data_IF_485531794284
#
_entry.id   IF_485531794284
#
_cell.length_a   1.000
_cell.length_b   1.000
_cell.length_c   1.000
_cell.angle_alpha   90.00
_cell.angle_beta   90.00
_cell.angle_gamma   90.00
#
_symmetry.space_group_name_H-M   'P 1'
#
loop_
_entity.id
_entity.type
_entity.pdbx_description
1 polymer ?
#
# COMPACT_ATOMS: atom_id res chain seq x y z
N UNK A 1 28.03 37.06 56.83
CA UNK A 1 27.53 38.10 57.31
C UNK A 1 26.24 38.27 56.13
N UNK A 2 25.34 38.45 56.92
CA UNK A 2 24.72 39.07 58.14
C UNK A 2 23.02 39.84 57.24
N UNK A 3 22.16 39.49 57.67
CA UNK A 3 21.09 39.86 58.33
C UNK A 3 20.33 40.54 57.70
N UNK A 4 18.76 40.13 57.96
CA UNK A 4 17.70 40.01 58.37
C UNK A 4 17.48 42.04 58.63
N UNK A 5 15.11 42.18 58.60
CA UNK A 5 14.79 42.33 58.99
C UNK A 5 13.32 42.60 58.20
N UNK A 6 12.43 42.05 58.15
CA UNK A 6 11.07 42.34 58.82
C UNK A 6 10.00 43.71 58.93
N UNK A 7 8.91 43.21 57.96
CA UNK A 7 7.68 44.08 59.34
C UNK A 7 7.30 45.32 59.10
N UNK A 8 6.41 45.18 58.27
CA UNK A 8 4.65 45.30 58.93
C UNK A 8 3.51 45.48 57.98
N UNK A 9 1.92 44.83 57.87
CA UNK A 9 0.91 45.31 57.63
C UNK A 9 0.48 46.67 58.52
N UNK A 10 -0.41 47.37 58.26
CA UNK A 10 -1.63 47.26 57.91
C UNK A 10 -2.60 47.53 56.64
N UNK A 11 -3.61 47.38 57.15
CA UNK A 11 -4.98 46.58 57.62
C UNK A 11 -6.58 47.71 56.86
N UNK A 12 -7.38 47.06 56.04
CA UNK A 12 -8.88 47.62 56.06
C UNK A 12 -9.20 48.59 55.69
N UNK A 13 -9.75 48.61 54.48
CA UNK A 13 -11.30 49.46 53.70
C UNK A 13 -11.72 48.73 53.00
N UNK A 14 -12.99 48.72 53.35
CA UNK A 14 -14.37 48.23 53.04
C UNK A 14 -15.40 48.97 52.20
N UNK A 15 -15.45 48.64 50.81
CA UNK A 15 -16.05 49.31 49.80
C UNK A 15 -17.07 48.01 48.94
N UNK A 16 -18.30 48.15 49.26
CA UNK A 16 -19.55 47.31 48.25
C UNK A 16 -19.99 47.96 47.34
N UNK A 17 -20.40 47.41 46.45
CA UNK A 17 -20.36 46.06 45.17
C UNK A 17 -20.96 46.91 43.78
N UNK A 18 -20.79 46.85 43.19
CA UNK A 18 -22.00 46.72 41.53
C UNK A 18 -21.93 45.66 40.97
N UNK A 19 -22.22 44.92 40.27
CA UNK A 19 -23.01 44.55 39.06
C UNK A 19 -21.93 43.28 38.37
N UNK A 20 -22.89 42.14 38.59
CA UNK A 20 -22.80 40.94 37.23
C UNK A 20 -22.29 41.27 36.23
N UNK A 21 -21.74 40.71 35.62
CA UNK A 21 -21.76 40.05 34.40
C UNK A 21 -21.26 38.93 34.33
N UNK A 22 -22.14 37.68 34.45
CA UNK A 22 -21.60 36.52 33.74
C UNK A 22 -21.07 36.33 32.66
N UNK A 23 -19.76 36.36 32.47
CA UNK A 23 -19.36 35.74 31.05
C UNK A 23 -19.65 33.68 31.02
N UNK A 24 -20.57 33.13 30.99
CA UNK A 24 -20.54 32.03 30.82
C UNK A 24 -19.48 31.44 29.31
N UNK A 25 -18.41 31.24 29.95
CA UNK A 25 -17.37 30.48 29.15
C UNK A 25 -18.02 29.01 28.78
N UNK A 26 -18.82 28.13 28.39
CA UNK A 26 -19.50 27.13 27.68
C UNK A 26 -17.98 26.32 27.03
N UNK A 27 -17.61 25.64 28.28
CA UNK A 27 -16.82 24.26 27.88
C UNK A 27 -17.27 23.30 27.02
N UNK A 28 -17.59 23.20 25.77
CA UNK A 28 -18.23 22.40 25.25
C UNK A 28 -16.98 21.09 24.98
N UNK A 29 -16.96 20.30 26.25
CA UNK A 29 -16.60 18.78 25.70
C UNK A 29 -17.14 18.24 24.60
N UNK A 30 -16.49 18.22 23.75
CA UNK A 30 -16.38 16.87 22.39
C UNK A 30 -16.39 15.78 23.32
N UNK A 31 -18.11 15.21 23.27
CA UNK A 31 -18.70 13.67 23.42
C UNK A 31 -18.19 13.38 22.48
N UNK A 32 -17.85 12.25 22.46
CA UNK A 32 -17.69 11.09 21.21
C UNK A 32 -18.42 10.88 21.08
N UNK A 33 -19.17 11.69 19.21
CA UNK A 33 -20.69 11.53 18.82
C UNK A 33 -20.05 9.73 18.34
N UNK A 34 -21.30 8.89 19.31
CA UNK A 34 -21.48 8.01 18.88
C UNK A 34 -22.37 7.59 17.85
N UNK A 35 -22.17 7.56 16.65
CA UNK A 35 -22.72 6.98 15.63
C UNK A 35 -23.69 6.23 15.65
N UNK A 36 -25.11 6.59 15.47
CA UNK A 36 -26.13 5.82 15.63
C UNK A 36 -25.50 4.27 14.58
N UNK A 37 -26.30 2.92 15.15
CA UNK A 37 -26.10 1.92 14.06
C UNK A 37 -26.55 1.85 12.48
N UNK A 38 -26.94 2.78 12.16
CA UNK A 38 -28.08 3.37 11.06
C UNK A 38 -27.28 4.46 9.81
N UNK A 39 -26.62 4.79 10.06
CA UNK A 39 -26.13 5.85 9.52
C UNK A 39 -24.82 5.64 8.87
N UNK A 40 -24.60 5.09 7.30
CA UNK A 40 -23.77 4.90 6.35
C UNK A 40 -23.22 6.00 6.41
N UNK A 41 -22.23 5.97 6.68
CA UNK A 41 -21.15 6.92 6.93
C UNK A 41 -20.42 7.26 5.29
N UNK A 42 -20.53 8.05 4.74
CA UNK A 42 -20.10 8.17 3.24
C UNK A 42 -18.93 7.74 3.22
N UNK A 43 -18.39 6.94 2.43
CA UNK A 43 -17.27 7.16 2.01
C UNK A 43 -16.27 7.98 1.96
N UNK A 44 -14.91 7.53 1.57
CA UNK A 44 -14.10 8.48 1.97
C UNK A 44 -12.74 8.39 0.94
N UNK A 45 -12.05 9.12 0.49
CA UNK A 45 -10.56 9.25 0.07
C UNK A 45 -9.40 9.83 0.52
N UNK A 46 -8.92 9.08 1.21
CA UNK A 46 -7.47 9.82 1.66
C UNK A 46 -6.34 9.53 0.85
N UNK A 47 -5.71 10.60 -0.04
CA UNK A 47 -4.46 10.41 -0.74
C UNK A 47 -2.98 10.42 0.03
N UNK A 48 -2.12 9.22 -0.14
CA UNK A 48 -1.08 8.67 0.51
C UNK A 48 -0.05 9.46 -0.56
N UNK A 49 0.89 10.35 -0.67
CA UNK A 49 1.29 11.13 -2.08
C UNK A 49 3.00 10.41 -1.77
N UNK A 50 3.56 10.25 -2.63
CA UNK A 50 4.80 9.33 -2.39
C UNK A 50 6.13 10.15 -2.04
N UNK A 51 5.85 11.25 -2.35
CA UNK A 51 7.24 12.40 -1.41
C UNK A 51 7.19 11.99 0.21
N UNK A 52 6.04 11.29 0.70
CA UNK A 52 5.53 10.71 1.88
C UNK A 52 6.52 9.53 2.52
N UNK A 53 6.53 8.81 1.09
CA UNK A 53 6.78 7.36 1.25
C UNK A 53 8.52 7.53 1.33
N UNK A 54 8.86 6.60 2.26
CA UNK A 54 10.09 6.47 2.31
C UNK A 54 10.97 5.78 1.27
N UNK A 55 12.11 5.50 0.33
CA UNK A 55 13.14 5.20 -0.04
C UNK A 55 13.97 4.26 0.02
N UNK A 56 14.32 3.25 0.49
CA UNK A 56 15.39 2.50 0.23
C UNK A 56 16.12 2.27 -0.73
N UNK A 57 17.22 2.26 -0.17
CA UNK A 57 18.59 1.88 -0.73
C UNK A 57 19.36 1.10 -0.06
N UNK A 58 19.52 0.02 0.16
CA UNK A 58 20.19 -1.12 1.03
C UNK A 58 21.05 -1.39 0.08
N UNK A 59 21.97 -1.93 1.23
CA UNK A 59 23.92 -2.60 1.12
C UNK A 59 23.43 -3.95 0.41
N UNK A 60 24.12 -3.77 -0.95
CA UNK A 60 23.80 -4.90 -1.93
C UNK A 60 24.53 -5.84 -1.45
N UNK A 61 25.14 -6.36 -0.46
CA UNK A 61 25.96 -7.53 0.41
C UNK A 61 24.64 -8.21 1.02
N UNK A 62 23.71 -7.52 1.73
CA UNK A 62 22.49 -7.73 2.64
C UNK A 62 22.05 -9.03 1.84
N UNK A 63 21.81 -9.43 0.34
CA UNK A 63 21.34 -10.16 -0.79
C UNK A 63 22.44 -11.01 -1.45
N UNK A 64 23.34 -10.83 -1.20
CA UNK A 64 24.64 -11.39 -2.56
C UNK A 64 24.77 -10.43 -3.29
N UNK A 65 24.54 -9.77 -3.66
CA UNK A 65 24.67 -8.37 -4.98
C UNK A 65 26.41 -7.93 -5.17
N UNK A 66 26.64 -8.26 -6.56
CA UNK A 66 28.43 -7.65 -6.73
C UNK A 66 27.53 -6.17 -7.21
N UNK A 67 28.75 -4.96 -7.10
CA UNK A 67 28.89 -3.65 -7.65
C UNK A 67 28.62 -4.06 -9.24
N UNK A 68 27.56 -2.92 -9.68
CA UNK A 68 27.75 -2.92 -11.09
C UNK A 68 28.09 -2.04 -11.38
N UNK A 69 28.97 -2.43 -12.53
CA UNK A 69 30.26 -1.97 -13.20
C UNK A 69 29.52 -1.05 -14.26
N UNK A 70 28.63 -0.86 -14.40
CA UNK A 70 27.79 0.11 -15.53
C UNK A 70 26.30 0.62 -14.82
N UNK A 71 26.35 1.48 -13.98
CA UNK A 71 25.09 1.81 -13.23
C UNK A 71 24.53 3.12 -14.30
N UNK A 72 23.22 3.13 -14.52
CA UNK A 72 22.78 3.56 -14.74
C UNK A 72 22.67 5.37 -14.39
N UNK A 73 23.07 6.60 -15.08
CA UNK A 73 23.15 7.57 -14.76
C UNK A 73 21.58 8.09 -14.47
N UNK A 74 20.67 7.65 -16.10
CA UNK A 74 19.30 8.22 -16.02
C UNK A 74 18.78 7.96 -14.68
N UNK A 75 18.69 6.67 -14.04
CA UNK A 75 17.91 5.85 -13.38
C UNK A 75 18.84 6.22 -11.73
N UNK A 76 20.01 7.32 -11.77
CA UNK A 76 20.63 8.21 -10.87
C UNK A 76 20.90 6.89 -9.70
N UNK A 77 21.41 5.64 -10.23
CA UNK A 77 22.11 5.05 -9.82
C UNK A 77 23.99 4.75 -9.72
N UNK A 78 24.16 4.74 -8.76
CA UNK A 78 25.73 4.15 -8.42
C UNK A 78 25.89 2.49 -8.93
N UNK A 79 26.73 2.53 -8.84
CA UNK A 79 27.87 0.68 -8.42
C UNK A 79 27.28 0.14 -7.04
N UNK A 80 26.88 1.11 -6.09
CA UNK A 80 26.79 0.21 -4.56
C UNK A 80 24.90 0.14 -4.38
N UNK A 81 24.25 1.41 -4.98
CA UNK A 81 23.20 0.62 -5.14
C UNK A 81 22.48 -0.10 -6.14
N UNK A 82 21.81 -1.16 -6.26
CA UNK A 82 21.54 -2.50 -6.27
C UNK A 82 19.63 -2.27 -6.71
N UNK A 83 18.83 -1.87 -5.64
CA UNK A 83 17.51 -1.34 -5.51
C UNK A 83 17.05 -0.29 -4.91
N UNK A 84 16.14 0.30 -5.63
CA UNK A 84 15.87 1.37 -5.01
C UNK A 84 13.86 0.68 -4.64
N UNK A 85 13.87 1.11 -3.56
CA UNK A 85 12.18 0.21 -3.38
C UNK A 85 11.39 1.59 -2.28
N UNK A 86 10.78 1.85 -2.90
CA UNK A 86 9.65 2.60 -2.18
C UNK A 86 8.16 1.74 -1.00
N UNK A 87 8.92 1.76 0.35
CA UNK A 87 7.81 1.58 1.27
C UNK A 87 6.42 2.34 1.68
N UNK A 88 5.44 1.66 1.27
CA UNK A 88 3.69 2.40 1.84
C UNK A 88 3.82 2.04 2.82
N UNK A 89 4.13 1.15 3.54
CA UNK A 89 4.24 0.95 5.14
C UNK A 89 5.60 0.85 5.53
N UNK A 90 5.66 0.64 6.76
CA UNK A 90 6.86 0.50 8.21
C UNK A 90 7.70 -1.04 7.55
N UNK A 91 8.69 -1.11 6.66
CA UNK A 91 9.22 -2.17 6.46
C UNK A 91 11.01 -1.95 6.84
N UNK A 92 11.44 -3.18 7.27
CA UNK A 92 12.84 -3.03 7.27
C UNK A 92 13.43 -2.36 8.33
N UNK A 93 14.47 -1.51 7.20
CA UNK A 93 15.46 -0.40 8.30
C UNK A 93 13.98 1.03 8.33
N UNK A 94 13.19 0.93 7.78
CA UNK A 94 11.68 2.01 7.87
C UNK A 94 10.81 1.91 9.45
N UNK A 95 11.03 2.21 10.36
CA UNK A 95 10.51 1.95 11.15
C UNK A 95 9.33 3.17 11.53
N UNK A 96 9.21 3.69 10.85
CA UNK A 96 8.17 4.93 11.16
C UNK A 96 7.01 5.04 10.00
N UNK A 97 6.13 5.84 10.38
CA UNK A 97 4.61 5.68 9.83
C UNK A 97 3.62 4.41 9.78
N UNK A 98 2.46 4.20 8.98
CA UNK A 98 1.86 2.87 9.10
C UNK A 98 2.47 1.53 9.11
N UNK A 99 1.70 0.37 9.69
CA UNK A 99 2.37 -0.82 9.57
C UNK A 99 1.66 -1.60 8.90
N UNK A 100 0.44 -0.85 8.18
CA UNK A 100 -0.28 -1.70 7.59
C UNK A 100 -1.70 -0.89 7.07
N UNK A 101 -2.53 -1.65 6.13
CA UNK A 101 -3.94 -0.80 5.40
C UNK A 101 -4.88 -2.17 5.54
N UNK A 102 -5.27 -2.36 6.82
CA UNK A 102 -6.12 -4.00 6.99
C UNK A 102 -4.94 -4.99 7.26
N UNK A 103 -5.08 -6.35 6.29
CA UNK A 103 -4.77 -6.78 5.63
C UNK A 103 -3.17 -7.12 5.05
N UNK A 104 -3.55 -5.78 4.41
CA UNK A 104 -2.09 -5.83 3.62
C UNK A 104 -0.95 -4.87 3.99
N UNK A 105 -0.11 -5.78 4.59
CA UNK A 105 1.05 -5.38 5.34
C UNK A 105 2.42 -4.86 5.06
N UNK A 106 2.49 -5.26 3.80
CA UNK A 106 3.64 -4.65 2.65
C UNK A 106 3.25 -4.41 1.33
N UNK A 107 3.27 -3.14 0.64
CA UNK A 107 3.56 -2.82 -0.26
C UNK A 107 4.72 -2.28 -0.64
N UNK A 108 5.54 -2.53 -1.44
CA UNK A 108 6.88 -1.78 -2.19
C UNK A 108 6.70 -1.63 -3.56
N UNK A 109 7.28 -0.74 -3.99
CA UNK A 109 7.60 -0.33 -4.97
C UNK A 109 9.06 -0.52 -5.63
N UNK A 110 9.53 -1.75 -6.29
CA UNK A 110 11.06 -2.22 -6.47
C UNK A 110 11.75 -2.04 -7.68
N UNK A 111 12.01 -0.82 -7.73
CA UNK A 111 13.52 -1.24 -9.33
C UNK A 111 14.51 -1.88 -9.18
N UNK A 112 15.12 -2.67 -9.39
CA UNK A 112 16.21 -3.77 -9.38
C UNK A 112 17.26 -3.52 -10.33
N UNK A 113 18.22 -3.15 -10.81
CA UNK A 113 19.57 -3.20 -11.42
C UNK A 113 19.67 -4.46 -12.30
N UNK A 114 19.86 -4.56 -13.40
CA UNK A 114 19.92 -5.36 -14.21
C UNK A 114 21.18 -6.34 -13.49
N UNK A 115 20.68 -7.42 -13.45
CA UNK A 115 21.91 -8.50 -13.62
C UNK A 115 21.91 -8.57 -11.45
N UNK A 116 21.26 -7.85 -10.56
CA UNK A 116 20.76 -7.58 -9.13
C UNK A 116 19.29 -8.59 -8.85
N UNK A 117 19.29 -8.91 -7.74
CA UNK A 117 17.81 -9.07 -6.90
C UNK A 117 18.05 -9.76 -5.54
N UNK A 118 17.42 -9.86 -5.18
CA UNK A 118 17.15 -10.83 -3.62
C UNK A 118 17.94 -12.20 -3.88
N UNK A 119 18.82 -12.59 -3.14
CA UNK A 119 19.52 -13.78 -3.01
C UNK A 119 18.17 -14.75 -2.18
N UNK A 120 18.71 -15.99 -2.01
CA UNK A 120 17.94 -17.00 -0.94
C UNK A 120 17.45 -16.28 0.17
N UNK A 121 16.03 -15.91 0.98
CA UNK A 121 15.96 -15.76 1.96
C UNK A 121 14.62 -16.69 2.13
N UNK A 122 13.93 -16.51 3.55
CA UNK A 122 13.24 -16.95 3.75
C UNK A 122 11.39 -16.26 4.08
N UNK A 123 10.44 -17.07 4.11
CA UNK A 123 9.67 -16.19 4.52
C UNK A 123 8.92 -17.71 5.04
N UNK A 124 7.65 -16.73 6.05
CA UNK A 124 6.53 -17.89 6.30
C UNK A 124 5.65 -16.98 6.83
N UNK A 125 4.43 -17.46 7.20
CA UNK A 125 2.80 -17.12 7.43
C UNK A 125 2.72 -15.80 6.90
N UNK A 126 3.09 -15.78 5.62
CA UNK A 126 2.23 -14.82 4.65
C UNK A 126 1.88 -15.09 2.86
N UNK A 127 1.19 -14.10 2.69
CA UNK A 127 0.87 -14.50 1.48
C UNK A 127 1.56 -13.38 0.40
N UNK A 128 2.18 -13.72 -0.41
CA UNK A 128 3.19 -12.22 -1.31
C UNK A 128 2.93 -12.61 -2.66
N UNK A 129 2.61 -11.56 -3.05
CA UNK A 129 2.18 -11.34 -4.71
C UNK A 129 2.91 -10.34 -5.12
N UNK A 130 3.60 -10.39 -6.17
CA UNK A 130 4.71 -9.79 -6.86
C UNK A 130 3.72 -9.33 -8.35
N UNK A 131 3.89 -8.25 -8.57
CA UNK A 131 2.49 -7.38 -9.93
C UNK A 131 4.19 -6.57 -10.69
N UNK A 132 4.75 -7.31 -11.80
CA UNK A 132 5.70 -6.87 -12.58
C UNK A 132 5.68 -5.58 -13.75
N UNK A 133 5.65 -4.58 -13.52
CA UNK A 133 5.45 -3.57 -14.21
C UNK A 133 6.25 -3.39 -15.44
N UNK A 134 8.07 -3.41 -15.16
CA UNK A 134 8.82 -3.42 -16.18
C UNK A 134 10.06 -4.27 -16.51
N UNK A 135 10.56 -4.96 -17.06
CA UNK A 135 11.45 -6.35 -17.30
C UNK A 135 10.89 -7.14 -17.07
N UNK A 136 11.69 -8.20 -16.70
CA UNK A 136 11.47 -9.75 -16.31
C UNK A 136 12.46 -10.18 -14.91
N UNK A 137 11.23 -10.83 -13.98
CA UNK A 137 11.43 -11.33 -12.84
C UNK A 137 11.65 -13.00 -12.76
N UNK A 138 12.80 -13.40 -12.29
CA UNK A 138 12.73 -14.88 -12.14
C UNK A 138 13.32 -14.87 -10.92
N UNK A 139 11.94 -15.73 -10.35
CA UNK A 139 11.69 -16.58 -8.94
C UNK A 139 12.06 -17.91 -9.18
N UNK A 140 13.04 -18.32 -7.79
CA UNK A 140 13.02 -19.80 -7.48
C UNK A 140 12.81 -19.90 -6.18
N UNK A 141 12.66 -21.17 -5.74
CA UNK A 141 11.96 -21.25 -4.00
C UNK A 141 12.42 -22.63 -3.96
N UNK A 142 12.43 -23.21 -2.62
CA UNK A 142 12.63 -24.50 -1.86
C UNK A 142 11.50 -25.23 -2.42
N UNK A 143 10.78 -25.24 -3.00
CA UNK A 143 9.50 -25.96 -3.52
C UNK A 143 9.87 -26.79 -4.79
N UNK A 144 10.89 -26.04 -5.05
CA UNK A 144 11.19 -26.47 -6.60
C UNK A 144 10.78 -25.89 -7.82
N UNK A 145 9.67 -24.93 -7.51
CA UNK A 145 9.32 -23.98 -8.94
C UNK A 145 10.43 -22.96 -9.13
N UNK A 146 10.95 -22.43 -10.46
CA UNK A 146 11.53 -21.92 -11.43
C UNK A 146 10.71 -21.03 -12.43
N UNK A 147 10.64 -20.10 -12.07
CA UNK A 147 9.45 -19.20 -13.38
C UNK A 147 9.85 -17.99 -13.28
N UNK A 148 10.17 -17.37 -14.86
CA UNK A 148 10.40 -15.85 -15.35
C UNK A 148 8.94 -15.48 -16.10
N UNK A 149 8.75 -14.26 -15.49
CA UNK A 149 7.51 -13.34 -15.66
C UNK A 149 7.71 -12.18 -16.29
N UNK A 150 7.24 -11.83 -17.20
CA UNK A 150 7.47 -10.17 -17.56
C UNK A 150 6.43 -9.11 -17.12
N UNK A 151 5.98 -8.02 -17.75
CA UNK A 151 5.34 -6.79 -17.44
C UNK A 151 4.05 -7.91 -17.68
N UNK A 152 3.10 -7.18 -16.87
CA UNK A 152 1.91 -7.90 -16.42
C UNK A 152 1.97 -9.34 -15.84
N UNK A 153 2.29 -10.00 -15.62
CA UNK A 153 2.73 -11.01 -14.70
C UNK A 153 2.18 -10.93 -13.32
N UNK A 154 2.20 -11.33 -12.92
CA UNK A 154 2.04 -11.60 -11.39
C UNK A 154 2.05 -13.04 -10.94
N UNK A 155 2.87 -13.29 -10.19
CA UNK A 155 3.24 -14.70 -9.15
C UNK A 155 2.71 -14.17 -7.53
N UNK A 156 2.59 -15.13 -7.06
CA UNK A 156 2.37 -15.35 -5.89
C UNK A 156 2.57 -16.66 -5.22
N UNK A 157 2.78 -16.81 -3.91
CA UNK A 157 3.47 -17.83 -2.81
C UNK A 157 2.69 -17.49 -1.50
N UNK A 158 1.80 -18.63 -1.04
CA UNK A 158 1.58 -19.12 0.66
C UNK A 158 2.74 -19.43 0.49
N UNK A 159 3.74 -18.57 2.01
CA UNK A 159 4.63 -18.98 2.39
C UNK A 159 4.45 -20.05 3.57
N UNK A 160 3.47 -20.00 4.34
CA UNK A 160 2.71 -20.63 5.19
C UNK A 160 3.92 -21.61 6.34
N UNK A 161 4.33 -22.56 6.22
CA UNK A 161 5.01 -23.19 7.37
C UNK A 161 6.61 -22.62 7.29
N UNK A 162 6.80 -22.33 5.67
CA UNK A 162 8.44 -21.99 5.74
C UNK A 162 8.42 -22.32 3.93
N UNK A 163 9.10 -21.04 3.63
CA UNK A 163 9.70 -21.38 2.17
C UNK A 163 10.96 -20.35 1.70
N UNK A 164 11.82 -21.06 1.21
CA UNK A 164 13.34 -19.69 1.11
C UNK A 164 12.99 -20.14 -0.25
N UNK A 165 13.34 -18.90 -1.04
CA UNK A 165 12.79 -18.23 -2.26
C UNK A 165 14.38 -16.84 -2.40
N UNK A 166 14.35 -16.49 -4.17
CA UNK A 166 14.70 -15.64 -4.41
C UNK A 166 14.30 -15.20 -5.66
N UNK A 167 14.47 -13.93 -5.82
CA UNK A 167 13.68 -13.32 -6.66
C UNK A 167 14.92 -12.54 -7.95
N UNK A 168 15.00 -12.72 -8.71
CA UNK A 168 16.36 -12.08 -9.45
C UNK A 168 15.76 -11.48 -10.86
N UNK A 169 16.83 -10.14 -11.17
CA UNK A 169 16.72 -10.20 -12.37
C UNK A 169 17.44 -10.14 -13.29
N UNK A 170 17.77 -11.31 -13.91
CA UNK A 170 18.72 -12.20 -14.98
C UNK A 170 18.90 -11.67 -16.18
N UNK A 171 18.17 -10.18 -16.81
CA UNK A 171 18.19 -9.68 -18.16
C UNK A 171 19.06 -8.87 -17.78
N UNK A 172 19.21 -7.63 -18.85
CA UNK A 172 20.05 -6.88 -19.07
C UNK A 172 19.33 -5.27 -18.74
N UNK A 173 17.52 -5.47 -18.43
CA UNK A 173 17.12 -4.23 -18.25
C UNK A 173 16.85 -4.14 -17.14
N UNK A 174 16.58 -2.96 -16.84
CA UNK A 174 15.75 -2.48 -15.52
C UNK A 174 14.37 -3.29 -15.20
N UNK A 175 14.35 -3.88 -13.70
CA UNK A 175 13.29 -4.33 -13.80
C UNK A 175 12.61 -3.78 -12.63
N UNK A 176 11.40 -3.35 -12.62
CA UNK A 176 9.79 -2.53 -12.03
C UNK A 176 9.26 -3.94 -11.19
N UNK A 177 8.84 -3.88 -10.12
CA UNK A 177 7.73 -4.73 -9.59
C UNK A 177 7.06 -3.74 -8.28
N UNK A 178 5.88 -4.42 -8.39
CA UNK A 178 4.76 -4.23 -7.00
C UNK A 178 5.36 -5.59 -5.93
N UNK A 179 5.77 -5.66 -4.90
CA UNK A 179 5.74 -6.19 -4.13
C UNK A 179 4.98 -6.37 -2.96
N UNK A 180 3.92 -7.11 -2.81
CA UNK A 180 2.66 -7.00 -1.13
C UNK A 180 3.09 -8.20 -0.92
N UNK A 181 2.08 -8.19 0.59
CA UNK A 181 2.46 -9.35 1.31
C UNK A 181 0.87 -9.08 1.95
N UNK A 182 0.39 -10.07 1.98
CA UNK A 182 -1.09 -9.90 2.75
C UNK A 182 -0.72 -10.80 3.90
N UNK A 183 -1.31 -10.71 5.13
CA UNK A 183 -1.62 -11.35 6.24
C UNK A 183 -2.66 -12.63 6.08
N UNK A 184 -2.39 -14.17 6.15
CA UNK A 184 -2.92 -15.12 5.51
C UNK A 184 -4.29 -15.62 7.10
N UNK A 185 -5.37 -15.92 7.19
CA UNK A 185 -6.11 -15.90 8.04
C UNK A 185 -5.79 -16.86 9.38
N UNK A 186 -4.81 -17.89 8.37
CA UNK A 186 -4.29 -19.16 9.37
C UNK A 186 -2.50 -18.64 9.12
N UNK A 187 -2.48 -19.41 10.50
CA UNK A 187 -0.33 -19.58 10.13
C UNK A 187 -0.52 -21.02 9.80
N UNK A 188 1.14 -21.52 9.70
CA UNK A 188 1.43 -22.86 9.21
C UNK A 188 0.24 -23.49 8.13
N UNK A 189 -0.03 -22.60 7.14
CA UNK A 189 -0.59 -23.32 5.95
C UNK A 189 0.33 -23.97 5.46
N UNK A 190 -0.02 -25.10 4.27
CA UNK A 190 0.96 -25.66 3.53
C UNK A 190 1.56 -24.74 2.26
N UNK A 191 2.84 -24.33 2.06
CA UNK A 191 3.31 -23.62 1.20
C UNK A 191 2.81 -24.26 -0.54
N UNK A 192 2.41 -22.92 -1.11
CA UNK A 192 1.85 -22.84 -2.32
C UNK A 192 2.81 -21.57 -3.00
N UNK A 193 2.91 -22.32 -4.56
CA UNK A 193 3.38 -21.39 -5.75
C UNK A 193 2.05 -21.18 -6.79
N UNK A 194 2.03 -19.86 -7.54
CA UNK A 194 1.37 -19.87 -8.67
C UNK A 194 1.31 -18.42 -9.23
N UNK A 195 1.32 -18.58 -10.00
CA UNK A 195 1.40 -17.31 -11.52
C UNK A 195 0.08 -16.98 -12.32
N UNK A 196 0.64 -15.93 -12.76
CA UNK A 196 -0.81 -15.36 -14.59
C UNK A 196 0.86 -14.89 -15.03
N UNK A 197 0.48 -15.56 -16.20
CA UNK A 197 1.69 -14.48 -17.27
C UNK A 197 0.73 -13.65 -18.07
N UNK A 198 2.13 -12.44 -17.87
CA UNK A 198 1.61 -11.06 -18.65
C UNK A 198 1.15 -10.95 -20.03
N UNK A 199 0.32 -12.21 -20.88
CA UNK A 199 0.45 -11.80 -22.10
C UNK A 199 -0.85 -11.15 -22.54
N UNK A 200 -1.37 -11.26 -24.34
CA UNK A 200 -1.93 -10.43 -24.81
C UNK A 200 -3.17 -10.76 -24.03
N UNK A 201 -3.98 -11.80 -23.53
CA UNK A 201 -5.17 -12.06 -23.26
C UNK A 201 -5.46 -11.62 -21.18
N UNK A 202 -4.08 -11.61 -20.56
CA UNK A 202 -4.30 -11.12 -19.42
C UNK A 202 -4.38 -9.23 -19.86
N UNK A 203 -3.36 -8.85 -21.12
CA UNK A 203 -3.69 -7.29 -21.29
C UNK A 203 -5.10 -6.83 -21.74
N UNK A 204 -5.41 -7.57 -22.59
CA UNK A 204 -7.02 -7.43 -22.76
C UNK A 204 -7.86 -7.71 -21.93
N UNK A 205 -7.45 -8.58 -20.88
CA UNK A 205 -8.31 -8.69 -19.84
C UNK A 205 -8.60 -7.02 -18.89
N UNK A 206 -7.73 -6.46 -19.00
CA UNK A 206 -7.76 -4.90 -17.65
C UNK A 206 -6.98 -3.77 -18.63
N UNK A 207 -7.33 -3.54 -19.78
CA UNK A 207 -7.89 -2.16 -20.43
C UNK A 207 -8.86 -1.77 -20.76
N UNK A 208 -9.48 -0.35 -20.06
CA UNK A 208 -10.44 0.13 -19.83
C UNK A 208 -11.46 -0.38 -18.93
N UNK A 209 -11.26 -1.49 -18.07
CA UNK A 209 -12.17 -2.16 -17.33
C UNK A 209 -10.67 -2.53 -15.65
N UNK A 210 -11.95 -2.92 -14.85
CA UNK A 210 -10.95 -3.36 -13.64
C UNK A 210 -10.83 -5.52 -13.89
N UNK A 211 -9.41 -5.60 -13.94
CA UNK A 211 -9.53 -7.17 -14.13
C UNK A 211 -9.17 -7.52 -12.68
N UNK A 212 -10.56 -8.31 -12.02
CA UNK A 212 -10.12 -9.22 -10.98
C UNK A 212 -9.20 -10.34 -10.97
N UNK A 213 -8.00 -9.93 -10.41
CA UNK A 213 -6.86 -11.35 -10.54
C UNK A 213 -6.36 -12.32 -9.06
N UNK A 214 -6.50 -11.40 -8.51
CA UNK A 214 -6.86 -11.90 -7.17
C UNK A 214 -7.73 -12.35 -6.14
N UNK A 215 -8.62 -13.27 -5.75
CA UNK A 215 -9.14 -13.44 -4.95
C UNK A 215 -9.02 -14.36 -3.83
N UNK A 216 -10.48 -14.51 -2.75
CA UNK A 216 -10.16 -15.03 -1.58
C UNK A 216 -10.22 -16.71 -2.04
N UNK A 217 -9.56 -17.87 -1.58
CA UNK A 217 -10.16 -19.48 -2.14
C UNK A 217 -11.61 -19.45 -1.73
N UNK A 218 -12.09 -19.12 -0.33
CA UNK A 218 -13.63 -19.45 0.01
C UNK A 218 -14.38 -18.48 -0.93
N UNK A 219 -14.04 -18.12 -2.08
CA UNK A 219 -14.92 -17.18 -3.03
C UNK A 219 -15.29 -17.89 -4.32
N UNK A 220 -16.56 -18.15 -4.84
CA UNK A 220 -16.65 -18.38 -6.12
C UNK A 220 -15.42 -17.73 -7.18
N UNK A 221 -15.28 -16.94 -7.16
CA UNK A 221 -14.96 -15.71 -8.29
C UNK A 221 -13.59 -16.47 -8.58
N UNK A 222 -13.94 -16.35 -10.45
CA UNK A 222 -12.77 -17.17 -10.86
C UNK A 222 -11.45 -16.25 -11.32
N UNK A 223 -10.87 -16.41 -10.80
CA UNK A 223 -9.48 -15.21 -10.81
C UNK A 223 -8.31 -16.30 -10.67
N UNK A 224 -7.32 -15.97 -11.53
CA UNK A 224 -5.74 -16.14 -11.59
C UNK A 224 -5.35 -16.70 -10.29
N UNK A 225 -5.26 -15.79 -9.62
CA UNK A 225 -4.72 -15.97 -8.20
C UNK A 225 -5.73 -16.28 -7.15
N UNK A 226 -5.67 -17.28 -6.09
CA UNK A 226 -6.07 -17.46 -4.93
C UNK A 226 -5.30 -17.47 -3.52
N UNK A 227 -5.69 -16.81 -2.67
CA UNK A 227 -4.96 -16.55 -1.20
C UNK A 227 -5.71 -16.50 0.05
N UNK A 228 -5.32 -16.95 0.71
CA UNK A 228 -6.26 -17.46 2.06
C UNK A 228 -6.53 -16.48 2.98
N UNK A 229 -6.88 -15.28 2.07
CA UNK A 229 -7.66 -14.06 3.13
C UNK A 229 -8.96 -13.51 2.15
N UNK A 230 -9.43 -12.95 2.90
CA UNK A 230 -10.44 -11.83 2.45
C UNK A 230 -10.16 -10.20 1.98
N UNK A 231 -9.34 -10.92 0.88
CA UNK A 231 -8.41 -9.50 -0.12
C UNK A 231 -8.73 -9.92 -1.56
N UNK A 232 -9.06 -8.78 -2.39
CA UNK A 232 -9.06 -8.78 -3.58
C UNK A 232 -8.34 -8.29 -4.35
N UNK A 233 -7.73 -8.34 -5.41
CA UNK A 233 -7.23 -7.16 -5.92
C UNK A 233 -7.62 -7.25 -7.94
N UNK A 234 -7.23 -5.75 -7.86
CA UNK A 234 -8.13 -5.27 -9.17
C UNK A 234 -6.74 -4.56 -10.38
N UNK A 235 -6.62 -5.01 -11.14
CA UNK A 235 -5.64 -4.26 -12.37
C UNK A 235 -6.23 -3.31 -12.88
N UNK A 236 -6.04 -2.42 -13.26
CA UNK A 236 -6.85 -1.64 -14.42
C UNK A 236 -5.70 -1.02 -15.11
N UNK A 237 -5.77 -0.71 -16.75
CA UNK A 237 -4.67 0.02 -17.32
C UNK A 237 -5.86 0.89 -18.48
N UNK A 238 -5.52 1.93 -17.92
CA UNK A 238 -6.24 3.02 -19.19
C UNK A 238 -5.13 3.64 -20.28
N UNK A 239 -5.65 3.80 -21.36
CA UNK A 239 -4.38 4.30 -22.45
C UNK A 239 -5.12 5.53 -23.64
N UNK A 240 -5.74 6.08 -22.59
CA UNK A 240 -6.98 6.87 -23.70
C UNK A 240 -7.59 7.59 -22.62
N UNK A 241 -7.97 8.92 -23.00
CA UNK A 241 -8.84 10.09 -21.92
C UNK A 241 -10.64 9.54 -22.10
N UNK A 242 -10.75 8.55 -23.26
CA UNK A 242 -12.10 8.07 -23.30
C UNK A 242 -12.26 6.92 -22.56
N UNK A 243 -11.25 6.19 -22.37
CA UNK A 243 -11.90 4.79 -21.07
C UNK A 243 -11.62 5.37 -19.88
N UNK A 244 -12.99 5.04 -19.29
CA UNK A 244 -13.13 4.83 -17.71
C UNK A 244 -14.01 3.81 -17.25
N UNK A 245 -13.25 3.36 -15.75
CA UNK A 245 -13.60 2.07 -15.15
C UNK A 245 -14.01 2.74 -14.07
N UNK A 246 -15.49 2.11 -13.72
CA UNK A 246 -16.27 2.44 -12.43
C UNK A 246 -15.38 1.52 -11.50
N UNK A 247 -15.07 1.77 -10.38
CA UNK A 247 -14.44 1.48 -9.09
C UNK A 247 -16.07 2.01 -8.49
N UNK A 248 -16.51 0.41 -7.42
CA UNK A 248 -17.21 0.83 -6.58
C UNK A 248 -17.22 -0.14 -5.15
N UNK A 249 -16.70 0.42 -4.26
CA UNK A 249 -16.88 -0.37 -3.10
C UNK A 249 -18.31 -0.55 -2.14
N UNK A 250 -18.98 -1.53 -1.85
CA UNK A 250 -19.62 -1.73 -0.70
C UNK A 250 -19.41 -1.36 0.71
N UNK A 251 -20.37 -0.61 1.54
CA UNK A 251 -20.27 -0.42 2.80
C UNK A 251 -19.52 -1.88 3.73
N UNK A 252 -18.48 -1.33 4.57
CA UNK A 252 -17.97 -2.46 5.01
C UNK A 252 -16.35 -2.64 4.95
N UNK A 253 -16.65 -2.26 3.09
CA UNK A 253 -15.49 -2.28 2.35
C UNK A 253 -14.39 -1.65 2.59
N UNK A 254 -13.34 -1.55 2.35
CA UNK A 254 -12.01 -0.59 2.45
C UNK A 254 -11.41 -0.87 1.19
N UNK A 255 -10.36 0.00 0.62
CA UNK A 255 -9.87 -0.15 -0.72
C UNK A 255 -8.20 0.82 -0.91
N UNK A 256 -7.29 -0.49 -0.42
CA UNK A 256 -5.72 0.68 -1.13
C UNK A 256 -5.20 0.94 -2.65
N UNK A 257 -5.38 2.04 -3.46
CA UNK A 257 -5.56 2.05 -4.78
C UNK A 257 -4.12 2.36 -5.04
N UNK A 258 -3.34 1.63 -5.48
CA UNK A 258 -2.07 2.19 -5.86
C UNK A 258 -2.10 3.03 -7.26
N UNK A 259 -1.80 4.30 -7.84
CA UNK A 259 -0.85 4.55 -8.73
C UNK A 259 0.60 4.29 -9.46
N UNK A 260 0.60 2.86 -9.82
CA UNK A 260 1.50 2.58 -10.32
C UNK A 260 2.54 3.33 -11.38
N UNK A 261 1.78 3.90 -12.42
CA UNK A 261 2.02 4.44 -13.66
C UNK A 261 0.84 5.57 -13.91
N UNK A 262 1.40 6.67 -14.95
CA UNK A 262 0.79 6.92 -15.07
C UNK A 262 0.16 8.58 -14.15
N UNK A 263 -0.26 9.72 -14.88
CA UNK A 263 -1.38 10.49 -14.10
C UNK A 263 -2.97 10.15 -13.85
N UNK A 264 -3.81 9.70 -13.02
CA UNK A 264 -4.82 9.78 -12.98
C UNK A 264 -5.73 10.37 -12.01
N UNK A 265 -6.84 10.73 -12.74
CA UNK A 265 -7.92 11.69 -12.29
C UNK A 265 -9.26 10.73 -11.25
N UNK A 266 -9.20 10.65 -9.91
CA UNK A 266 -10.28 9.89 -9.54
C UNK A 266 -11.14 10.76 -9.13
N UNK A 267 -12.58 10.75 -9.82
CA UNK A 267 -13.76 11.69 -9.60
C UNK A 267 -14.75 10.61 -8.94
N UNK A 268 -15.62 11.22 -7.70
CA UNK A 268 -16.29 10.55 -7.13
C UNK A 268 -17.56 10.67 -7.40
N UNK A 269 -18.76 10.11 -6.64
CA UNK A 269 -20.41 10.29 -7.04
C UNK A 269 -20.73 11.85 -6.74
N UNK A 270 -19.79 12.69 -6.15
CA UNK A 270 -20.62 14.09 -5.23
C UNK A 270 -19.54 15.00 -6.44
N UNK A 271 -18.96 14.47 -7.02
CA UNK A 271 -18.12 15.35 -8.22
C UNK A 271 -16.79 15.78 -7.52
N UNK A 272 -16.18 15.25 -6.20
CA UNK A 272 -14.65 15.86 -5.94
C UNK A 272 -13.37 15.39 -6.83
N UNK A 273 -12.50 15.83 -6.96
CA UNK A 273 -11.57 15.07 -7.83
C UNK A 273 -10.63 15.14 -7.05
N UNK A 274 -9.65 13.81 -7.36
CA UNK A 274 -8.44 13.68 -6.39
C UNK A 274 -7.54 13.17 -7.31
N UNK A 275 -6.31 13.91 -7.57
CA UNK A 275 -5.39 13.62 -8.29
C UNK A 275 -4.41 12.24 -7.93
N UNK A 276 -4.01 11.69 -8.37
CA UNK A 276 -2.71 10.61 -7.90
C UNK A 276 -1.43 11.03 -9.30
N UNK A 277 -0.86 11.04 -9.01
CA UNK A 277 0.51 10.64 -10.16
C UNK A 277 1.52 9.33 -9.85
N UNK A 278 2.49 8.99 -10.50
CA UNK A 278 2.74 7.76 -10.40
C UNK A 278 3.71 7.68 -8.82
N UNK A 279 3.28 6.52 -8.31
CA UNK A 279 3.79 5.88 -7.00
C UNK A 279 2.66 6.64 -6.25
N UNK A 280 1.95 7.30 -6.27
CA UNK A 280 0.58 7.89 -5.13
C UNK A 280 -0.07 6.61 -4.62
N UNK A 281 -0.57 6.86 -4.03
CA UNK A 281 -2.05 5.59 -3.20
C UNK A 281 -2.73 6.71 -2.97
N UNK A 282 -4.16 5.71 -2.75
CA UNK A 282 -5.13 6.58 -2.04
C UNK A 282 -5.94 5.67 -1.29
N UNK A 283 -5.94 5.65 0.09
CA UNK A 283 -6.95 4.90 1.08
C UNK A 283 -8.21 5.31 0.72
N UNK A 284 -9.05 4.09 0.59
CA UNK A 284 -10.82 4.06 0.50
C UNK A 284 -11.04 4.01 1.19
N UNK A 285 -12.52 4.11 1.61
CA UNK A 285 -13.35 3.85 2.64
C UNK A 285 -15.07 3.87 1.72
N UNK A 286 -15.39 2.27 2.03
CA UNK A 286 -16.85 2.63 1.28
C UNK A 286 -18.12 2.99 2.42
N UNK A 287 -18.94 2.93 1.56
CA UNK A 287 -19.49 3.03 0.25
C UNK A 287 -18.82 4.06 -0.54
N UNK A 288 -18.53 3.70 -1.51
CA UNK A 288 -17.96 4.96 -2.45
C UNK A 288 -17.82 4.22 -4.01
N UNK A 289 -18.07 5.34 -5.25
CA UNK A 289 -17.58 4.95 -6.08
C UNK A 289 -17.08 6.20 -6.74
N UNK A 290 -15.89 5.56 -7.73
CA UNK A 290 -14.84 6.40 -8.45
C UNK A 290 -14.61 6.21 -9.64
N UNK A 291 -14.55 7.04 -10.26
CA UNK A 291 -13.91 6.36 -11.88
C UNK A 291 -12.95 7.69 -12.48
N UNK A 292 -11.76 6.72 -12.44
CA UNK A 292 -10.43 6.67 -13.08
C UNK A 292 -10.30 7.45 -14.35
N UNK A 293 -9.45 8.37 -14.53
CA UNK A 293 -9.51 8.76 -16.21
C UNK A 293 -8.28 9.43 -16.32
N UNK A 294 -7.78 9.42 -17.50
CA UNK A 294 -6.35 10.00 -17.69
C UNK A 294 -5.92 11.08 -18.72
N UNK A 295 -5.09 12.08 -18.59
CA UNK A 295 -5.01 12.81 -19.38
C UNK A 295 -3.87 12.99 -20.55
N UNK A 296 -4.33 11.98 -21.35
CA UNK A 296 -3.37 11.15 -22.70
C UNK A 296 -2.27 10.77 -22.06
N UNK A 297 -1.84 10.40 -21.03
CA UNK A 297 -0.94 9.26 -20.80
C UNK A 297 -1.39 7.60 -20.45
N UNK A 298 -1.31 6.92 -20.77
CA UNK A 298 -1.33 5.50 -20.05
C UNK A 298 -1.22 5.55 -18.72
N UNK A 299 -2.17 4.86 -18.20
CA UNK A 299 -1.95 4.58 -16.42
C UNK A 299 -2.18 3.36 -15.94
N UNK A 300 -1.46 2.76 -15.44
CA UNK A 300 -1.24 1.28 -14.17
C UNK A 300 -2.12 1.37 -12.93
N UNK A 301 -3.49 0.88 -12.95
CA UNK A 301 -3.17 1.05 -11.02
C UNK A 301 -3.84 -0.32 -10.98
N UNK A 302 -3.33 -0.43 -9.01
CA UNK A 302 -3.76 -2.22 -8.37
C UNK A 302 -4.49 -1.70 -7.17
N UNK A 303 -5.60 -2.08 -7.24
CA UNK A 303 -6.35 -1.94 -6.11
C UNK A 303 -6.33 -3.04 -4.94
N UNK A 304 -6.29 -2.80 -3.87
CA UNK A 304 -6.66 -4.25 -2.99
C UNK A 304 -7.64 -3.46 -2.55
N UNK A 305 -9.02 -4.77 -2.59
CA UNK A 305 -10.12 -4.51 -2.03
C UNK A 305 -10.20 -5.27 -0.98
N UNK A 306 -10.75 -5.17 0.51
CA UNK A 306 -10.70 -6.13 1.84
C UNK A 306 -11.70 -5.33 2.57
N UNK A 307 -11.99 -6.16 3.32
CA UNK A 307 -13.01 -5.87 4.82
C UNK A 307 -12.80 -4.48 5.62
N UNK A 308 -13.39 -3.89 5.73
CA UNK A 308 -13.11 -2.45 7.06
C UNK A 308 -13.02 -3.09 8.17
N UNK A 309 -13.24 -3.85 8.65
CA UNK A 309 -13.35 -4.43 9.99
C UNK A 309 -12.75 -4.99 9.98
N UNK A 310 -11.31 -4.76 10.78
CA UNK A 310 -9.73 -5.79 11.36
C UNK A 310 -10.71 -7.39 11.90
N UNK A 311 -11.73 -7.50 12.25
CA UNK A 311 -12.33 -9.08 13.22
C UNK A 311 -11.76 -10.06 12.71
N UNK A 312 -10.82 -10.18 11.75
CA UNK A 312 -10.35 -11.51 11.83
C UNK A 312 -8.43 -11.20 11.78
N UNK A 313 -8.60 -9.91 12.30
CA UNK A 313 -6.69 -10.00 12.82
C UNK A 313 -6.96 -9.99 14.07
N UNK A 314 -7.12 -11.29 14.72
CA UNK A 314 -6.79 -12.19 15.22
C UNK A 314 -4.89 -11.80 15.58
N UNK A 315 -4.39 -11.57 16.42
CA UNK A 315 -3.07 -11.13 16.81
C UNK A 315 -2.30 -12.24 16.21
N UNK A 316 -1.35 -12.11 15.24
CA UNK A 316 -0.71 -13.25 14.47
C UNK A 316 0.56 -12.87 15.38
#
# INVERSE_FOLDING_TARGET
>A
TGSSNMARKPALGLGKPTALALCLVALLARLPTFCPAESVCAGGVKIVPRERLFVSEPDPQWFGNDPNPQPSKALNWTNENWLKSRFHFNFAEYGHGPSNFGVLRVMNDDLVQPKRGFGPHPHRDMEILTFILKGSLTHKDSTGTQETLGRGGIQYMTAGSGVVHSEQNLHHEPLRFIQCWVLPRERGLKPRYGSMAGDAVAEASRHGKWSHVVSDVRTRASTPVKIQQDCNVYVLELNSVKEAATLKLDPGRQGYLLCAEGNVMLADALGEQHELRPQDAAELQGPLTLKPSVNGEAAFLLLFEMRADGDDMQEI
#
